data_IF_465078291369
#
_entry.id   IF_465078291369
#
_cell.length_a   1.000
_cell.length_b   1.000
_cell.length_c   1.000
_cell.angle_alpha   90.00
_cell.angle_beta   90.00
_cell.angle_gamma   90.00
#
_symmetry.space_group_name_H-M   'P 1'
#
loop_
_entity.id
_entity.type
_entity.pdbx_description
1 polymer ?
#
# COMPACT_ATOMS: atom_id res chain seq x y z
N UNK A 1 17.45 19.33 -18.03
CA UNK A 1 17.17 18.27 -18.83
C UNK A 1 15.38 17.90 -18.45
N UNK A 2 14.84 17.81 -19.66
CA UNK A 2 13.18 18.29 -19.60
C UNK A 2 12.79 16.23 -19.44
N UNK A 3 12.79 15.64 -18.16
CA UNK A 3 12.62 14.40 -17.58
C UNK A 3 11.30 14.16 -17.90
N UNK A 4 11.04 13.31 -18.82
CA UNK A 4 9.68 12.62 -19.35
C UNK A 4 8.99 11.75 -18.49
N UNK A 5 8.38 12.76 -17.24
CA UNK A 5 7.29 11.57 -16.13
C UNK A 5 6.35 10.92 -16.98
N UNK A 6 6.11 11.09 -17.73
CA UNK A 6 4.64 10.32 -18.71
C UNK A 6 5.24 9.28 -19.36
N UNK A 7 6.63 9.05 -19.89
CA UNK A 7 6.91 7.93 -20.27
C UNK A 7 7.61 7.29 -19.05
N UNK A 8 8.42 7.65 -18.05
CA UNK A 8 8.82 7.10 -17.22
C UNK A 8 8.43 6.86 -16.28
N UNK A 9 7.25 7.22 -15.47
CA UNK A 9 6.47 6.74 -14.21
C UNK A 9 5.84 5.16 -14.69
N UNK A 10 5.75 4.64 -15.60
CA UNK A 10 5.26 3.67 -15.89
C UNK A 10 6.42 2.84 -15.47
N UNK A 11 5.61 1.73 -14.15
CA UNK A 11 6.62 0.78 -13.96
C UNK A 11 7.75 -0.46 -14.49
N UNK A 12 6.37 -0.42 -15.93
CA UNK A 12 7.40 -0.77 -17.04
C UNK A 12 8.30 -0.49 -17.97
N UNK A 13 8.37 1.14 -17.94
CA UNK A 13 9.42 1.34 -18.48
C UNK A 13 10.80 1.73 -17.47
N UNK A 14 10.64 1.89 -16.10
CA UNK A 14 11.76 1.81 -15.10
C UNK A 14 12.29 0.57 -15.55
N UNK A 15 11.49 -0.27 -15.19
CA UNK A 15 11.92 -1.83 -15.43
C UNK A 15 12.68 -2.06 -16.78
N UNK A 16 12.09 -1.35 -17.96
CA UNK A 16 12.59 -1.45 -18.80
C UNK A 16 13.84 -0.87 -19.31
N UNK A 17 14.22 0.09 -18.56
CA UNK A 17 15.83 0.94 -18.40
C UNK A 17 17.02 -0.01 -17.54
N UNK A 18 16.26 0.22 -16.34
CA UNK A 18 17.15 -0.64 -15.66
C UNK A 18 17.36 -1.97 -16.26
N UNK A 19 16.64 -2.93 -16.90
CA UNK A 19 16.90 -3.85 -17.32
C UNK A 19 18.48 -3.77 -18.76
N UNK A 20 18.10 -2.69 -19.63
CA UNK A 20 18.93 -2.55 -20.63
C UNK A 20 19.98 -1.97 -19.77
N UNK A 21 20.04 -1.41 -18.45
CA UNK A 21 21.62 -1.07 -17.77
C UNK A 21 22.35 -2.25 -17.22
N UNK A 22 21.31 -3.43 -16.83
CA UNK A 22 22.40 -4.26 -17.01
C UNK A 22 22.24 -4.88 -17.44
N UNK A 23 22.18 -5.62 -18.86
CA UNK A 23 23.02 -5.85 -19.92
C UNK A 23 23.78 -5.17 -20.71
N UNK A 24 23.68 -3.74 -20.19
CA UNK A 24 25.35 -3.06 -20.92
C UNK A 24 26.40 -3.16 -19.82
N UNK A 25 26.22 -4.13 -18.53
CA UNK A 25 27.56 -4.26 -17.97
C UNK A 25 28.30 -5.36 -18.46
N UNK A 26 29.67 -5.06 -18.29
CA UNK A 26 30.64 -6.42 -19.02
C UNK A 26 30.92 -7.01 -18.12
N UNK A 27 30.23 -7.31 -16.65
CA UNK A 27 30.82 -8.40 -16.36
C UNK A 27 29.56 -8.78 -15.88
N UNK A 28 29.35 -10.18 -15.44
CA UNK A 28 28.12 -10.68 -14.76
C UNK A 28 28.56 -10.74 -13.01
N UNK A 29 29.30 -10.02 -12.20
CA UNK A 29 29.15 -9.52 -11.02
C UNK A 29 28.04 -8.34 -10.61
N UNK A 30 28.89 -7.38 -12.02
CA UNK A 30 27.81 -6.33 -11.88
C UNK A 30 26.92 -6.84 -12.46
N UNK A 31 26.18 -7.39 -13.20
CA UNK A 31 24.97 -7.54 -13.38
C UNK A 31 23.95 -7.99 -12.58
N UNK A 32 24.51 -8.88 -12.11
CA UNK A 32 23.97 -9.73 -10.39
C UNK A 32 23.54 -8.69 -9.11
N UNK A 33 24.87 -7.24 -9.44
CA UNK A 33 25.14 -6.72 -8.87
C UNK A 33 23.85 -5.81 -8.82
N UNK A 34 23.53 -5.30 -9.84
CA UNK A 34 22.59 -4.22 -10.01
C UNK A 34 21.64 -4.66 -10.32
N UNK A 35 21.11 -6.39 -10.87
CA UNK A 35 20.02 -7.10 -10.31
C UNK A 35 19.16 -6.75 -8.95
N UNK A 36 20.26 -7.52 -8.30
CA UNK A 36 19.85 -7.05 -6.80
C UNK A 36 19.83 -5.96 -6.08
N UNK A 37 20.44 -4.73 -6.84
CA UNK A 37 19.90 -3.92 -6.17
C UNK A 37 18.62 -3.06 -6.73
N UNK A 38 18.21 -4.01 -7.79
CA UNK A 38 16.83 -3.11 -8.50
C UNK A 38 16.05 -4.46 -7.92
N UNK A 39 16.17 -5.41 -7.61
CA UNK A 39 14.89 -6.41 -7.21
C UNK A 39 14.83 -6.99 -8.38
N UNK A 40 15.03 -7.00 -9.78
CA UNK A 40 15.45 -7.59 -10.88
C UNK A 40 15.90 -9.12 -11.15
N UNK A 41 14.93 -10.01 -11.96
CA UNK A 41 15.34 -10.97 -12.74
C UNK A 41 16.13 -11.04 -13.67
N UNK A 42 16.98 -11.38 -14.18
CA UNK A 42 18.06 -11.04 -15.38
C UNK A 42 17.84 -12.33 -16.13
N UNK A 43 18.00 -13.54 -15.23
CA UNK A 43 17.84 -15.03 -15.95
C UNK A 43 17.20 -15.51 -15.56
N UNK A 44 15.42 -15.48 -16.20
CA UNK A 44 14.13 -16.19 -15.62
C UNK A 44 14.50 -17.83 -15.72
N UNK A 45 14.18 -18.21 -14.23
CA UNK A 45 14.21 -19.67 -14.12
C UNK A 45 13.59 -20.58 -14.52
N UNK A 46 13.54 -21.73 -14.62
CA UNK A 46 12.62 -22.72 -15.33
C UNK A 46 11.22 -22.48 -15.38
N UNK A 47 10.28 -21.95 -14.52
CA UNK A 47 9.17 -21.63 -14.06
C UNK A 47 9.02 -20.24 -15.20
N UNK A 48 9.27 -19.63 -16.14
CA UNK A 48 9.43 -18.49 -16.64
C UNK A 48 8.53 -19.05 -17.71
N UNK A 49 8.21 -20.05 -17.89
CA UNK A 49 7.87 -20.70 -19.21
C UNK A 49 6.04 -20.68 -18.71
N UNK A 50 6.00 -20.87 -17.58
CA UNK A 50 4.53 -20.39 -17.01
C UNK A 50 3.36 -19.55 -17.14
N UNK A 51 4.03 -18.43 -16.19
CA UNK A 51 3.82 -17.25 -16.16
C UNK A 51 4.44 -16.07 -15.44
N UNK A 52 5.79 -15.49 -16.48
CA UNK A 52 6.66 -15.02 -15.55
C UNK A 52 6.22 -13.86 -16.37
N UNK A 53 5.82 -12.64 -15.58
CA UNK A 53 5.97 -11.31 -16.33
C UNK A 53 6.79 -10.47 -14.97
N UNK A 54 8.10 -10.20 -16.38
CA UNK A 54 9.66 -9.17 -15.29
C UNK A 54 9.48 -8.00 -14.93
N UNK A 55 7.76 -7.50 -14.84
CA UNK A 55 7.46 -5.87 -14.71
C UNK A 55 6.49 -5.72 -13.49
N UNK A 56 5.95 -7.10 -13.58
CA UNK A 56 4.86 -7.47 -12.20
C UNK A 56 4.93 -7.83 -11.48
N UNK A 57 6.28 -9.24 -11.12
CA UNK A 57 6.32 -10.20 -10.63
C UNK A 57 8.25 -9.53 -9.92
N UNK A 58 8.37 -8.66 -9.76
CA UNK A 58 9.73 -7.82 -8.66
C UNK A 58 9.21 -6.99 -7.71
N UNK A 59 9.60 -7.28 -6.41
CA UNK A 59 9.47 -6.75 -5.62
C UNK A 59 9.18 -5.65 -5.10
N UNK A 60 9.82 -4.80 -5.78
CA UNK A 60 9.51 -3.08 -6.46
C UNK A 60 8.42 -2.66 -7.22
N UNK A 61 7.16 -3.62 -7.19
CA UNK A 61 6.00 -3.37 -8.14
C UNK A 61 5.30 -2.59 -7.27
N UNK A 62 4.33 -1.71 -7.97
CA UNK A 62 3.42 -0.87 -7.14
C UNK A 62 2.06 -1.50 -6.14
N UNK A 63 2.19 -2.89 -6.77
CA UNK A 63 1.32 -3.92 -6.21
C UNK A 63 1.81 -4.43 -4.98
N UNK A 64 3.17 -5.27 -5.04
CA UNK A 64 3.62 -5.59 -3.69
C UNK A 64 4.10 -4.74 -2.78
N UNK A 65 4.70 -3.27 -3.12
CA UNK A 65 4.85 -2.18 -2.29
C UNK A 65 3.55 -1.36 -1.57
N UNK A 66 2.89 -1.33 -2.29
CA UNK A 66 1.74 -0.76 -2.02
C UNK A 66 0.42 -1.21 -1.13
N UNK A 67 0.46 -2.61 -1.67
CA UNK A 67 -0.43 -3.97 -0.95
C UNK A 67 0.27 -3.88 0.44
N UNK A 68 1.66 -4.13 0.49
CA UNK A 68 2.35 -4.66 1.58
C UNK A 68 2.55 -3.57 3.09
N UNK A 69 2.23 -2.01 2.18
CA UNK A 69 2.20 -1.34 2.94
C UNK A 69 0.92 -1.11 4.08
N UNK A 70 -0.20 -0.90 2.77
CA UNK A 70 -1.67 -1.05 3.08
C UNK A 70 -2.02 -2.31 4.02
N UNK A 71 -1.40 -3.75 4.03
CA UNK A 71 -1.55 -4.81 5.08
C UNK A 71 -1.06 -4.03 6.17
N UNK A 72 0.28 -3.48 6.01
CA UNK A 72 1.00 -3.40 7.57
C UNK A 72 -0.17 -1.81 8.29
N UNK A 73 -0.56 -1.23 7.76
CA UNK A 73 -1.21 -0.42 8.39
C UNK A 73 -2.44 -0.45 8.80
N UNK A 74 -2.99 -2.04 7.94
CA UNK A 74 -4.45 -2.41 8.60
C UNK A 74 -4.26 -3.26 9.84
N UNK A 75 -3.17 -4.18 9.93
CA UNK A 75 -2.13 -4.40 10.76
C UNK A 75 -2.32 -3.82 12.17
N UNK A 76 -1.55 -2.91 12.13
CA UNK A 76 -1.56 -1.61 13.03
C UNK A 76 -2.49 -0.98 13.39
N UNK A 77 -3.51 -0.58 12.88
CA UNK A 77 -5.00 -0.19 13.17
C UNK A 77 -5.53 -1.11 13.75
N UNK A 78 -5.23 -2.49 13.21
CA UNK A 78 -6.38 -3.63 14.55
C UNK A 78 -5.79 -3.72 15.68
N UNK A 79 -4.39 -3.23 15.73
CA UNK A 79 -3.40 -3.72 17.39
C UNK A 79 -3.90 -2.36 18.05
N UNK A 80 -4.48 -0.99 17.65
CA UNK A 80 -4.39 -0.18 18.59
C UNK A 80 -6.12 -0.43 19.17
N UNK A 81 -6.55 -0.81 18.28
CA UNK A 81 -8.37 -1.41 18.45
C UNK A 81 -7.95 -2.14 19.77
N UNK A 82 -8.84 -1.73 21.29
CA UNK A 82 -9.17 -2.77 22.30
C UNK A 82 -10.56 -3.77 21.78
N UNK A 83 -10.78 -4.65 22.57
CA UNK A 83 -11.69 -5.83 22.29
C UNK A 83 -13.20 -4.98 21.85
N UNK A 84 -13.66 -3.96 22.37
CA UNK A 84 -14.87 -2.93 22.16
C UNK A 84 -14.84 -2.64 20.45
N UNK A 85 -13.56 -1.77 20.21
CA UNK A 85 -13.18 -1.27 19.13
C UNK A 85 -13.44 -2.26 17.80
N UNK A 86 -12.89 -3.25 17.83
CA UNK A 86 -12.77 -4.69 17.28
C UNK A 86 -13.84 -4.91 17.27
N UNK A 87 -14.58 -5.21 18.39
CA UNK A 87 -16.64 -5.57 18.18
C UNK A 87 -16.71 -4.98 17.12
N UNK A 88 -17.14 -3.58 17.30
CA UNK A 88 -17.62 -2.32 16.98
C UNK A 88 -17.10 -2.19 15.46
N UNK A 89 -16.06 -2.36 14.54
CA UNK A 89 -15.46 -2.57 13.97
C UNK A 89 -16.13 -3.55 12.75
N UNK A 90 -16.33 -5.14 13.53
CA UNK A 90 -16.84 -6.09 12.64
C UNK A 90 -18.75 -5.58 12.24
N UNK A 91 -18.71 -4.85 13.25
CA UNK A 91 -20.26 -4.77 12.83
C UNK A 91 -20.72 -3.95 12.33
N UNK A 92 -19.68 -2.75 11.70
CA UNK A 92 -19.93 -1.95 10.32
C UNK A 92 -19.41 -2.55 9.13
N UNK A 93 -18.33 -3.26 9.53
CA UNK A 93 -17.93 -4.08 8.55
C UNK A 93 -18.91 -4.64 7.56
N UNK A 94 -19.73 -5.96 8.51
CA UNK A 94 -20.82 -5.87 7.62
C UNK A 94 -21.90 -5.66 7.02
N UNK A 95 -22.15 -4.45 7.75
CA UNK A 95 -23.58 -3.74 7.07
C UNK A 95 -22.95 -2.46 6.47
N UNK A 96 -21.19 -1.89 6.08
CA UNK A 96 -20.79 -1.16 4.83
C UNK A 96 -20.94 -1.63 3.40
N UNK A 97 -21.76 -0.67 2.59
CA UNK A 97 -22.17 -0.71 1.52
C UNK A 97 -20.53 -1.05 0.68
N UNK A 98 -20.89 -1.87 -0.24
CA UNK A 98 -19.82 -2.74 -1.19
C UNK A 98 -20.44 -2.41 -2.43
N UNK A 99 -19.25 -2.32 -3.10
CA UNK A 99 -19.90 -2.82 -4.63
C UNK A 99 -19.78 -3.89 -4.79
N UNK A 100 -21.49 -4.26 -5.93
CA UNK A 100 -21.80 -5.73 -6.15
C UNK A 100 -20.63 -6.37 -6.55
N UNK A 101 -20.06 -6.21 -7.88
CA UNK A 101 -19.17 -6.85 -8.22
C UNK A 101 -17.65 -7.47 -7.44
N UNK A 102 -17.73 -6.74 -6.03
CA UNK A 102 -16.87 -7.61 -5.13
C UNK A 102 -16.91 -9.03 -4.60
N UNK A 103 -16.57 -9.83 -4.60
CA UNK A 103 -16.70 -11.17 -3.96
C UNK A 103 -16.71 -10.72 -2.16
N UNK A 104 -17.27 -11.87 -1.55
CA UNK A 104 -17.67 -11.63 -0.49
C UNK A 104 -15.90 -11.34 0.17
N UNK A 105 -15.57 -10.45 1.18
CA UNK A 105 -14.21 -10.50 1.97
C UNK A 105 -15.01 -10.73 3.28
N UNK A 106 -13.51 -11.35 3.41
CA UNK A 106 -13.86 -12.05 4.71
C UNK A 106 -13.07 -11.28 6.09
N UNK A 107 -13.55 -11.59 7.37
CA UNK A 107 -13.25 -10.83 8.57
C UNK A 107 -12.15 -10.15 8.35
N UNK A 108 -12.14 -8.95 8.30
CA UNK A 108 -10.53 -7.87 8.22
C UNK A 108 -9.47 -8.61 9.30
N UNK A 109 -10.17 -8.27 10.76
CA UNK A 109 -9.37 -8.82 11.73
C UNK A 109 -9.04 -10.13 12.03
N UNK A 110 -9.56 -11.13 11.21
CA UNK A 110 -9.34 -12.04 11.99
C UNK A 110 -8.63 -13.00 10.49
N UNK A 111 -8.48 -12.74 8.93
CA UNK A 111 -8.18 -13.14 8.12
C UNK A 111 -6.93 -12.09 7.17
N UNK A 112 -6.69 -11.32 7.88
CA UNK A 112 -5.54 -9.83 7.66
C UNK A 112 -4.29 -10.83 6.95
N UNK A 113 -3.80 -11.58 6.98
CA UNK A 113 -2.79 -12.09 6.63
C UNK A 113 -2.96 -13.15 5.30
N UNK A 114 -4.50 -13.73 5.14
CA UNK A 114 -4.53 -14.47 3.90
C UNK A 114 -4.90 -13.76 3.11
N UNK A 115 -5.60 -12.20 2.72
CA UNK A 115 -6.10 -11.32 1.91
C UNK A 115 -4.75 -11.43 0.73
N UNK A 116 -5.25 -11.75 -0.33
CA UNK A 116 -4.76 -10.88 -1.52
C UNK A 116 -4.33 -9.54 -1.41
N UNK A 117 -3.01 -9.18 -2.25
CA UNK A 117 -3.21 -7.41 -2.27
C UNK A 117 -4.24 -6.95 -3.01
N UNK A 118 -5.34 -7.40 -3.88
CA UNK A 118 -6.63 -7.00 -4.23
C UNK A 118 -7.51 -6.72 -3.11
N UNK A 119 -7.35 -7.93 -2.18
CA UNK A 119 -8.64 -7.43 -1.15
C UNK A 119 -8.08 -6.81 -0.06
N UNK A 120 -6.20 -6.56 0.32
CA UNK A 120 -6.28 -5.24 1.10
C UNK A 120 -6.43 -4.13 0.29
N UNK A 121 -6.42 -4.27 -0.73
CA UNK A 121 -6.77 -2.27 -1.96
C UNK A 121 -7.81 -2.28 -1.63
N UNK A 122 -8.97 -3.41 -1.90
CA UNK A 122 -10.36 -3.29 -1.56
C UNK A 122 -10.36 -2.87 -0.12
N UNK A 123 -10.35 -3.47 0.67
CA UNK A 123 -10.36 -2.84 2.41
C UNK A 123 -9.61 -1.66 2.82
N UNK A 124 -8.74 -0.87 2.06
CA UNK A 124 -8.27 0.22 2.02
C UNK A 124 -9.06 0.98 1.93
N UNK A 125 -9.80 1.12 0.73
CA UNK A 125 -10.85 1.79 0.46
C UNK A 125 -11.65 2.58 1.08
N UNK A 126 -12.19 1.34 2.11
CA UNK A 126 -13.50 1.38 3.02
C UNK A 126 -13.16 2.07 4.27
N UNK A 127 -11.35 1.60 4.82
CA UNK A 127 -11.52 1.68 6.10
C UNK A 127 -12.00 2.83 6.74
N UNK A 128 -11.14 4.26 5.85
CA UNK A 128 -11.87 5.71 6.15
C UNK A 128 -13.39 5.90 6.82
N UNK A 129 -14.23 5.19 5.45
CA UNK A 129 -15.73 5.24 6.10
C UNK A 129 -15.74 4.04 7.22
N UNK A 130 -15.50 3.28 7.72
CA UNK A 130 -15.74 2.27 8.53
C UNK A 130 -15.11 2.89 9.87
N UNK A 131 -14.06 3.38 10.06
CA UNK A 131 -13.54 4.06 11.31
C UNK A 131 -14.41 5.58 11.70
N UNK A 132 -14.70 6.04 10.54
CA UNK A 132 -15.43 7.20 10.87
C UNK A 132 -16.86 6.92 11.30
N UNK A 133 -17.44 5.86 10.89
CA UNK A 133 -18.90 5.42 11.65
C UNK A 133 -18.61 5.30 13.04
N UNK A 134 -18.16 4.29 13.75
CA UNK A 134 -18.12 4.19 15.09
C UNK A 134 -16.71 4.45 15.73
N UNK A 135 -15.55 4.93 15.65
CA UNK A 135 -14.22 5.09 16.30
C UNK A 135 -14.50 5.99 17.06
N UNK A 136 -13.99 6.12 18.25
CA UNK A 136 -14.19 7.08 19.83
C UNK A 136 -12.76 6.82 20.43
N UNK A 137 -12.75 7.54 21.32
CA UNK A 137 -11.60 7.31 22.43
C UNK A 137 -11.31 5.58 23.09
N UNK A 138 -12.95 5.52 23.55
CA UNK A 138 -13.25 4.37 24.29
C UNK A 138 -13.43 3.12 23.37
N UNK A 139 -12.95 2.98 22.27
CA UNK A 139 -12.40 1.82 20.81
C UNK A 139 -11.24 1.96 21.16
N UNK A 140 -10.20 3.03 21.23
CA UNK A 140 -8.59 2.42 21.54
C UNK A 140 -7.91 1.84 22.68
N UNK A 141 -6.90 1.17 22.59
CA UNK A 141 -6.15 1.05 24.06
C UNK A 141 -6.38 2.31 24.80
N UNK A 142 -6.03 1.78 26.21
CA UNK A 142 -6.04 3.25 27.23
C UNK A 142 -4.68 3.77 27.04
N UNK A 143 -3.61 3.10 26.77
CA UNK A 143 -2.10 3.24 26.24
C UNK A 143 -1.85 4.45 25.52
N UNK A 144 -2.45 4.15 24.17
CA UNK A 144 -2.83 4.99 23.19
C UNK A 144 -3.88 6.58 23.22
N UNK A 145 -4.84 6.23 24.09
CA UNK A 145 -6.58 6.89 23.35
C UNK A 145 -6.01 8.36 23.69
N UNK A 146 -6.34 9.31 23.02
CA UNK A 146 -6.81 10.61 22.83
C UNK A 146 -7.87 10.54 21.63
N UNK A 147 -8.82 11.84 21.78
CA UNK A 147 -9.95 12.36 20.76
C UNK A 147 -9.29 12.82 19.95
N UNK A 148 -7.96 13.55 19.43
CA UNK A 148 -6.64 13.47 18.44
C UNK A 148 -6.04 12.72 17.56
N UNK A 149 -5.82 11.78 18.48
CA UNK A 149 -5.58 10.14 17.90
C UNK A 149 -6.77 9.63 17.05
N UNK A 150 -7.91 9.28 17.26
CA UNK A 150 -9.22 8.95 16.50
C UNK A 150 -9.23 9.82 15.14
N UNK A 151 -9.23 11.02 15.32
CA UNK A 151 -9.67 11.50 14.21
C UNK A 151 -8.52 11.53 13.07
N UNK A 152 -7.24 11.39 14.14
CA UNK A 152 -6.08 11.73 12.72
C UNK A 152 -6.03 10.05 12.33
N UNK A 153 -6.46 9.45 13.06
CA UNK A 153 -6.55 7.75 11.97
C UNK A 153 -6.94 7.75 11.02
N UNK A 154 -8.61 8.46 11.20
CA UNK A 154 -9.46 8.71 9.87
C UNK A 154 -8.87 9.17 8.75
N UNK A 155 -8.49 10.04 9.26
CA UNK A 155 -7.74 11.15 7.87
C UNK A 155 -6.50 10.56 7.32
N UNK A 156 -5.82 9.90 8.27
CA UNK A 156 -4.23 8.94 7.57
C UNK A 156 -4.95 7.64 6.39
N UNK A 157 -6.01 6.93 7.17
CA UNK A 157 -6.72 6.16 6.18
C UNK A 157 -7.34 6.56 5.18
N UNK A 158 -7.35 8.28 5.30
CA UNK A 158 -8.26 8.83 3.66
C UNK A 158 -6.95 9.10 2.82
N UNK A 159 -6.06 9.44 3.53
CA UNK A 159 -4.94 9.80 2.66
C UNK A 159 -4.09 8.74 2.00
N UNK A 160 -4.42 7.28 2.74
CA UNK A 160 -3.97 6.56 2.17
C UNK A 160 -4.56 5.69 1.01
N UNK A 161 -5.88 6.11 1.02
CA UNK A 161 -6.94 5.93 0.01
C UNK A 161 -6.37 6.43 -1.73
N UNK A 162 -5.92 7.97 -1.25
CA UNK A 162 -5.72 8.77 -2.62
C UNK A 162 -4.73 8.26 -2.76
N UNK A 163 -3.52 8.30 -1.85
CA UNK A 163 -2.05 7.38 -2.05
C UNK A 163 -2.13 6.07 -3.90
N UNK A 164 -3.14 4.94 -2.74
CA UNK A 164 -3.61 3.99 -3.54
C UNK A 164 -4.43 4.51 -4.97
N UNK A 165 -5.04 5.43 -5.04
CA UNK A 165 -5.87 5.51 -6.12
C UNK A 165 -4.94 6.46 -6.95
N UNK A 166 -3.88 7.21 -6.71
CA UNK A 166 -2.92 7.89 -7.68
C UNK A 166 -1.82 6.86 -8.36
N UNK A 167 -1.46 6.17 -7.26
CA UNK A 167 -0.48 4.91 -7.78
C UNK A 167 -0.88 3.51 -8.36
N UNK A 168 -2.16 3.87 -8.71
CA UNK A 168 -3.09 2.44 -9.22
C UNK A 168 -3.54 3.16 -10.67
N UNK A 169 -3.74 5.04 -10.54
CA UNK A 169 -4.08 5.58 -11.57
C UNK A 169 -3.52 4.68 -13.01
N UNK A 170 -4.57 4.93 -14.14
CA UNK A 170 -4.47 4.54 -15.45
C UNK A 170 -3.31 5.50 -16.12
N UNK A 171 -3.58 6.77 -16.09
CA UNK A 171 -2.26 7.72 -16.53
C UNK A 171 -1.83 8.53 -15.31
N UNK A 172 -0.57 8.87 -15.85
CA UNK A 172 0.28 9.78 -14.34
C UNK A 172 1.33 10.61 -15.55
N UNK A 173 0.40 11.93 -15.21
CA UNK A 173 0.77 13.59 -15.22
C UNK A 173 2.06 13.54 -14.54
N UNK A 174 2.73 14.61 -14.72
CA UNK A 174 3.58 15.51 -13.98
C UNK A 174 2.71 15.77 -12.78
N UNK A 175 1.51 16.30 -13.02
CA UNK A 175 0.86 16.92 -11.66
C UNK A 175 0.47 15.77 -10.86
N UNK A 176 -0.13 14.61 -11.54
CA UNK A 176 -0.41 13.17 -10.94
C UNK A 176 0.78 12.80 -9.81
N UNK A 177 1.78 12.66 -10.39
CA UNK A 177 3.33 12.12 -9.86
C UNK A 177 3.16 13.06 -8.41
N UNK A 178 3.17 14.64 -8.80
CA UNK A 178 3.40 15.35 -7.39
C UNK A 178 2.93 15.27 -6.19
N UNK A 179 1.46 15.16 -7.02
CA UNK A 179 0.04 15.23 -5.83
C UNK A 179 0.07 13.84 -5.41
N UNK A 180 1.23 12.57 -5.73
CA UNK A 180 1.63 11.09 -5.14
C UNK A 180 2.36 11.34 -4.01
N UNK A 181 3.93 11.98 -4.61
CA UNK A 181 4.77 12.62 -4.07
C UNK A 181 4.71 13.34 -2.24
N UNK A 182 3.41 14.56 -2.74
CA UNK A 182 3.17 15.11 -1.65
C UNK A 182 2.23 14.01 -0.67
N UNK A 183 1.57 13.37 -0.99
CA UNK A 183 0.10 12.51 -0.42
C UNK A 183 1.18 11.56 0.51
N UNK A 184 2.04 10.95 0.08
CA UNK A 184 2.88 10.28 0.93
C UNK A 184 3.63 10.91 1.73
N UNK A 185 4.10 12.07 1.42
CA UNK A 185 5.12 12.59 2.46
C UNK A 185 4.05 13.00 3.83
N UNK A 186 2.96 13.53 3.28
CA UNK A 186 1.40 13.50 4.39
C UNK A 186 1.31 12.57 5.16
N UNK A 187 1.54 11.19 4.31
CA UNK A 187 1.35 9.99 5.19
C UNK A 187 2.34 9.90 6.15
N UNK A 188 3.44 9.92 5.34
CA UNK A 188 4.67 9.32 6.29
C UNK A 188 5.05 10.46 7.59
N UNK A 189 4.42 12.01 7.93
CA UNK A 189 4.25 13.13 8.80
C UNK A 189 3.99 12.55 9.77
N UNK A 190 2.09 12.00 9.04
CA UNK A 190 1.36 11.76 10.10
C UNK A 190 1.78 10.44 11.02
N UNK A 191 2.04 9.69 10.14
CA UNK A 191 2.49 8.28 11.09
C UNK A 191 3.32 8.28 12.08
N UNK A 192 4.30 9.45 11.65
CA UNK A 192 5.21 9.90 12.80
C UNK A 192 4.51 10.27 13.72
N UNK A 193 4.26 11.39 13.48
CA UNK A 193 2.53 11.64 14.68
C UNK A 193 2.20 11.12 15.73
N UNK A 194 1.79 9.89 15.09
CA UNK A 194 0.75 8.46 15.56
C UNK A 194 2.18 8.13 16.22
N UNK A 195 3.03 7.64 15.73
CA UNK A 195 4.15 6.97 16.79
C UNK A 195 4.86 7.44 17.69
N UNK A 196 5.25 8.98 17.45
CA UNK A 196 5.80 9.34 18.75
C UNK A 196 5.26 9.78 19.84
N UNK A 197 4.05 9.58 19.98
CA UNK A 197 3.08 9.20 21.46
C UNK A 197 3.53 8.22 22.36
N UNK A 198 3.91 7.16 21.62
CA UNK A 198 4.88 5.83 22.41
C UNK A 198 5.82 5.80 22.76
N UNK A 199 6.46 7.12 22.99
CA UNK A 199 8.16 7.27 23.50
C UNK A 199 7.75 7.94 24.83
#
# INVERSE_FOLDING_TARGET
LNYNHIANARSHYQTKKRLLEIECQQTQIEKEHLATKYGLITSPGPFSILQWDQHIQSPQDIYHSMGGKARTLLNATFNILNNGGKKAFIEHWKTIEKPSSWSRLLNPIRHCQSFMFSDVLKISMLMSFILRRFLNSNHIKKEISSTKQTKQLCILWAVEAKVLKLAFSTTMTESTYKELQDSLRKEHEMLIQISFIDS
#
